data_IF_585574660929
#
_entry.id   IF_585574660929
#
_cell.length_a   1.000
_cell.length_b   1.000
_cell.length_c   1.000
_cell.angle_alpha   90.00
_cell.angle_beta   90.00
_cell.angle_gamma   90.00
#
_symmetry.space_group_name_H-M   'P 1'
#
loop_
_entity.id
_entity.type
_entity.pdbx_description
1 polymer ?
#
# COMPACT_ATOMS: atom_id res chain seq x y z
N UNK A 1 15.44 11.51 -36.78
CA UNK A 1 17.02 12.17 -37.01
C UNK A 1 17.06 13.77 -36.85
N UNK A 2 15.61 14.83 -36.34
CA UNK A 2 15.57 15.71 -36.01
C UNK A 2 15.06 16.60 -34.65
N UNK A 3 15.41 14.89 -33.51
CA UNK A 3 15.00 15.81 -31.96
C UNK A 3 16.26 15.53 -31.06
N UNK A 4 17.30 15.17 -31.57
CA UNK A 4 18.85 15.45 -31.23
C UNK A 4 19.12 16.36 -30.71
N UNK A 5 18.75 17.68 -31.14
CA UNK A 5 19.08 19.08 -31.49
C UNK A 5 19.10 19.74 -30.51
N UNK A 6 19.29 19.49 -29.05
CA UNK A 6 19.16 20.58 -28.12
C UNK A 6 20.22 20.45 -26.80
N UNK A 7 21.49 18.91 -26.75
CA UNK A 7 21.82 18.82 -25.30
C UNK A 7 23.05 19.57 -25.78
N UNK A 8 23.88 19.81 -26.74
CA UNK A 8 25.68 20.33 -26.69
C UNK A 8 26.25 21.22 -26.37
N UNK A 9 24.52 22.54 -25.68
CA UNK A 9 25.22 23.67 -25.27
C UNK A 9 24.79 23.82 -23.51
N UNK A 10 24.27 22.81 -22.74
CA UNK A 10 23.79 23.59 -21.08
C UNK A 10 25.55 22.31 -20.55
N UNK A 11 26.23 21.65 -21.27
CA UNK A 11 27.25 20.84 -20.16
C UNK A 11 28.27 22.09 -19.94
N UNK A 12 28.63 22.57 -19.07
CA UNK A 12 30.18 23.25 -18.69
C UNK A 12 29.56 24.34 -17.83
N UNK A 13 28.51 25.17 -17.54
CA UNK A 13 28.25 26.38 -16.40
C UNK A 13 28.07 25.87 -14.97
N UNK A 14 28.53 25.78 -14.61
CA UNK A 14 28.14 26.37 -12.87
C UNK A 14 28.38 24.96 -11.65
N UNK A 15 29.54 24.46 -11.21
CA UNK A 15 30.13 23.84 -10.27
C UNK A 15 30.78 22.84 -10.03
N UNK A 16 32.13 23.37 -11.06
CA UNK A 16 33.10 22.37 -10.57
C UNK A 16 33.66 22.12 -9.50
N UNK A 17 33.56 23.46 -8.37
CA UNK A 17 33.54 22.99 -7.25
C UNK A 17 33.93 21.72 -6.00
N UNK A 18 32.58 21.50 -6.28
CA UNK A 18 31.57 20.37 -5.63
C UNK A 18 31.38 19.57 -6.10
N UNK A 19 31.92 19.26 -7.28
CA UNK A 19 31.13 17.51 -7.35
C UNK A 19 32.81 16.39 -6.87
N UNK A 20 32.90 15.12 -7.25
CA UNK A 20 33.72 14.45 -6.83
C UNK A 20 34.49 14.22 -7.85
N UNK A 21 35.85 13.75 -8.01
CA UNK A 21 36.71 13.52 -8.98
C UNK A 21 35.99 12.65 -10.11
N UNK A 22 35.22 11.13 -9.61
CA UNK A 22 34.60 10.34 -9.80
C UNK A 22 33.24 11.30 -11.28
N UNK A 23 32.70 12.03 -10.33
CA UNK A 23 31.59 12.59 -11.64
C UNK A 23 32.34 13.46 -12.43
N UNK A 24 33.42 14.24 -11.81
CA UNK A 24 34.08 15.37 -13.46
C UNK A 24 34.70 14.15 -14.43
N UNK A 25 35.04 13.40 -14.17
CA UNK A 25 35.51 12.04 -15.15
C UNK A 25 34.56 11.61 -16.13
N UNK A 26 33.64 10.95 -15.14
CA UNK A 26 32.17 10.34 -15.29
C UNK A 26 31.23 11.37 -16.81
N UNK A 27 31.15 12.78 -16.46
CA UNK A 27 30.99 13.85 -17.25
C UNK A 27 31.52 13.79 -18.35
N UNK A 28 32.69 13.63 -18.47
CA UNK A 28 33.58 14.17 -19.36
C UNK A 28 33.94 13.11 -20.47
N UNK A 29 33.61 11.46 -19.83
CA UNK A 29 33.53 10.16 -20.86
C UNK A 29 32.18 10.48 -21.52
N UNK A 30 30.92 10.84 -21.10
CA UNK A 30 29.82 11.53 -21.19
C UNK A 30 30.04 12.09 -22.68
N UNK A 31 30.48 13.43 -22.44
CA UNK A 31 30.55 13.99 -23.44
C UNK A 31 31.32 13.77 -24.67
N UNK A 32 32.71 12.96 -24.72
CA UNK A 32 33.43 12.22 -25.36
C UNK A 32 32.34 10.67 -25.86
N UNK A 33 31.44 9.97 -25.46
CA UNK A 33 30.92 8.92 -26.12
C UNK A 33 29.75 9.81 -26.82
N UNK A 34 28.55 10.79 -26.56
CA UNK A 34 27.85 11.74 -27.20
C UNK A 34 29.12 12.20 -28.71
N UNK A 35 29.51 12.68 -28.78
CA UNK A 35 30.64 12.90 -29.78
C UNK A 35 30.40 11.93 -30.93
N UNK A 36 31.27 10.76 -30.16
CA UNK A 36 31.31 9.04 -30.98
C UNK A 36 30.06 8.73 -31.60
N UNK A 37 28.58 8.52 -30.77
CA UNK A 37 27.24 8.27 -31.01
C UNK A 37 26.70 9.39 -32.69
N UNK A 38 27.60 10.69 -32.16
CA UNK A 38 27.34 11.95 -33.36
C UNK A 38 27.69 11.72 -35.10
N UNK A 39 29.08 11.04 -34.64
CA UNK A 39 30.19 10.66 -35.81
C UNK A 39 29.23 10.05 -36.75
N UNK A 40 29.46 10.30 -37.89
CA UNK A 40 28.75 9.41 -39.17
C UNK A 40 29.10 7.99 -39.21
N UNK A 41 30.54 7.79 -38.97
CA UNK A 41 31.09 6.21 -39.27
C UNK A 41 31.31 5.67 -38.21
N UNK A 42 31.29 6.55 -36.54
CA UNK A 42 31.27 5.59 -35.58
C UNK A 42 29.96 5.21 -34.61
N UNK A 43 28.76 6.05 -35.40
CA UNK A 43 27.26 6.03 -34.91
C UNK A 43 26.66 4.61 -35.40
N UNK A 44 27.49 3.92 -36.15
CA UNK A 44 26.76 2.80 -37.07
C UNK A 44 27.47 1.41 -36.10
N UNK A 45 28.63 1.70 -35.29
CA UNK A 45 29.32 0.82 -34.57
C UNK A 45 28.69 0.47 -33.08
N UNK A 46 28.36 -0.68 -32.56
CA UNK A 46 27.36 -1.16 -31.48
C UNK A 46 27.84 -0.53 -30.20
N UNK A 47 29.75 -0.66 -30.65
CA UNK A 47 30.43 -0.51 -29.25
C UNK A 47 30.10 0.80 -28.87
N UNK A 48 29.97 2.23 -29.62
CA UNK A 48 30.12 3.09 -29.44
C UNK A 48 29.04 3.43 -28.87
N UNK A 49 27.29 2.96 -29.16
CA UNK A 49 26.35 2.99 -27.92
C UNK A 49 26.60 2.61 -26.80
N UNK A 50 27.31 1.40 -26.59
CA UNK A 50 27.76 0.23 -25.37
C UNK A 50 28.39 1.62 -24.43
N UNK A 51 29.48 2.04 -24.74
CA UNK A 51 30.65 3.08 -24.31
C UNK A 51 29.35 4.69 -23.82
N UNK A 52 27.98 4.82 -24.88
CA UNK A 52 27.81 5.88 -24.52
C UNK A 52 26.45 5.33 -22.97
N UNK A 53 25.99 4.33 -22.93
CA UNK A 53 25.16 3.70 -21.76
C UNK A 53 26.01 3.57 -20.58
N UNK A 54 27.04 2.94 -20.80
CA UNK A 54 28.02 2.84 -19.53
C UNK A 54 28.72 4.44 -19.09
N UNK A 55 28.99 5.48 -19.74
CA UNK A 55 28.99 6.72 -19.37
C UNK A 55 27.88 7.18 -18.42
N UNK A 56 26.63 7.39 -19.05
CA UNK A 56 25.47 7.58 -18.91
C UNK A 56 25.07 7.27 -17.00
N UNK A 57 25.58 5.58 -17.33
CA UNK A 57 25.27 5.04 -16.14
C UNK A 57 26.32 5.24 -15.02
N UNK A 58 27.35 5.45 -15.44
CA UNK A 58 28.35 5.74 -14.80
C UNK A 58 28.05 7.72 -13.88
N UNK A 59 27.32 8.30 -14.74
CA UNK A 59 27.06 9.90 -14.00
C UNK A 59 26.30 9.54 -13.26
N UNK A 60 24.89 8.79 -13.43
CA UNK A 60 23.98 7.75 -12.32
C UNK A 60 24.18 7.81 -11.27
N UNK A 61 25.05 6.81 -11.12
CA UNK A 61 26.10 6.42 -9.89
C UNK A 61 27.15 7.18 -9.23
N UNK A 62 27.30 8.03 -9.72
CA UNK A 62 28.61 8.36 -9.12
C UNK A 62 28.28 9.59 -7.58
N UNK A 63 27.04 10.00 -7.30
CA UNK A 63 26.48 10.65 -5.81
C UNK A 63 26.61 9.17 -5.23
N UNK A 64 26.24 8.28 -5.68
CA UNK A 64 25.54 7.20 -4.62
C UNK A 64 26.81 5.57 -4.78
N UNK A 65 27.53 5.97 -5.76
CA UNK A 65 29.09 4.81 -5.48
C UNK A 65 29.07 4.55 -4.15
N UNK A 66 29.16 3.21 -3.86
CA UNK A 66 29.39 2.26 -2.98
C UNK A 66 28.30 2.17 -1.44
N UNK A 67 27.37 3.19 -1.77
CA UNK A 67 26.67 3.26 -0.57
C UNK A 67 25.33 1.41 -0.93
N UNK A 68 24.88 1.54 -0.49
CA UNK A 68 24.08 -0.09 -0.09
C UNK A 68 22.86 0.43 1.05
N UNK A 69 21.76 -0.50 0.44
CA UNK A 69 20.53 -0.52 1.25
C UNK A 69 20.33 -1.39 2.75
N UNK A 70 20.51 -1.02 3.85
CA UNK A 70 20.71 -1.49 5.00
C UNK A 70 22.08 -1.62 5.86
N UNK A 71 22.78 -0.45 4.75
CA UNK A 71 24.21 0.05 5.47
C UNK A 71 23.69 0.77 6.82
N UNK A 72 24.57 0.77 7.81
CA UNK A 72 24.69 1.84 9.01
C UNK A 72 25.24 2.90 8.69
N UNK A 73 24.86 4.26 9.23
CA UNK A 73 25.42 5.72 9.31
C UNK A 73 27.03 5.40 9.00
N UNK A 74 27.33 4.88 10.02
CA UNK A 74 29.26 4.55 9.99
C UNK A 74 29.69 3.87 8.86
N UNK A 75 29.17 2.82 8.35
CA UNK A 75 29.56 2.13 7.10
C UNK A 75 29.51 3.30 6.04
N UNK A 76 28.36 3.60 6.02
CA UNK A 76 28.01 4.51 4.82
C UNK A 76 29.37 6.11 5.62
N UNK A 77 29.34 6.73 6.23
CA UNK A 77 30.27 7.54 6.34
C UNK A 77 31.85 7.20 6.07
N UNK A 78 32.11 5.71 6.11
CA UNK A 78 33.24 5.36 6.02
C UNK A 78 33.78 4.66 4.40
N UNK A 79 32.75 4.81 3.55
CA UNK A 79 32.52 4.71 2.24
C UNK A 79 33.03 5.69 1.27
N UNK A 80 31.91 7.27 1.91
CA UNK A 80 31.82 8.09 1.56
C UNK A 80 33.04 9.50 2.01
N UNK A 81 33.79 8.91 3.40
CA UNK A 81 34.94 9.30 3.49
C UNK A 81 35.53 11.32 3.22
N UNK A 82 35.65 11.28 1.96
CA UNK A 82 36.00 12.69 1.07
C UNK A 82 34.67 13.89 1.47
N UNK A 83 33.21 13.03 1.90
CA UNK A 83 32.22 13.90 1.73
C UNK A 83 31.87 14.31 3.00
N UNK A 84 31.47 15.62 2.80
CA UNK A 84 30.67 15.87 4.70
C UNK A 84 29.31 16.07 4.19
N UNK A 85 28.61 15.34 5.90
CA UNK A 85 27.74 15.49 6.32
C UNK A 85 27.79 17.11 6.59
N UNK A 86 26.52 17.83 5.66
CA UNK A 86 26.08 19.52 5.87
C UNK A 86 25.35 19.46 7.26
N UNK A 87 23.97 18.49 7.10
CA UNK A 87 22.88 18.65 8.04
C UNK A 87 22.68 17.37 8.61
N UNK A 88 22.07 16.95 9.69
CA UNK A 88 21.65 15.43 10.11
C UNK A 88 19.80 16.04 11.01
N UNK A 89 18.58 15.79 10.59
CA UNK A 89 17.66 16.13 11.04
C UNK A 89 16.55 15.25 10.86
N UNK A 90 15.47 15.02 11.81
CA UNK A 90 14.67 13.97 11.45
C UNK A 90 13.55 14.34 10.68
N UNK A 91 13.06 13.29 10.01
CA UNK A 91 11.97 13.37 8.48
C UNK A 91 10.83 12.92 8.92
N UNK A 92 9.54 13.38 8.86
CA UNK A 92 8.39 12.04 9.17
C UNK A 92 7.91 11.97 7.45
N UNK A 93 7.90 10.97 6.91
CA UNK A 93 7.33 10.40 5.57
C UNK A 93 6.30 9.28 5.82
N UNK A 94 5.12 9.25 5.71
CA UNK A 94 4.32 8.37 5.52
C UNK A 94 4.34 7.28 7.16
N UNK A 95 4.16 8.42 8.26
CA UNK A 95 3.91 8.06 9.29
C UNK A 95 5.21 7.78 10.02
N UNK A 96 6.80 7.34 9.31
CA UNK A 96 7.45 6.74 9.44
C UNK A 96 8.28 7.77 9.68
N UNK A 97 9.11 8.25 10.67
CA UNK A 97 10.37 8.78 11.28
C UNK A 97 11.78 8.19 10.69
N UNK A 98 12.17 9.56 9.96
CA UNK A 98 13.59 9.36 9.28
C UNK A 98 14.77 9.88 10.10
N UNK A 99 16.39 9.52 10.32
CA UNK A 99 17.30 10.14 10.61
C UNK A 99 17.44 10.84 8.99
N UNK A 100 17.98 11.78 8.25
CA UNK A 100 17.65 12.53 7.50
C UNK A 100 19.49 12.80 7.69
N UNK A 101 20.60 11.75 6.80
CA UNK A 101 21.94 12.88 6.82
C UNK A 101 21.87 13.90 5.33
N UNK A 102 22.15 14.92 5.32
CA UNK A 102 22.35 15.79 3.91
C UNK A 102 23.57 16.05 3.51
N UNK A 103 23.64 15.51 2.43
CA UNK A 103 25.36 15.62 1.77
C UNK A 103 24.80 16.74 0.83
N UNK A 104 26.10 17.44 0.12
CA UNK A 104 25.84 18.41 -0.86
C UNK A 104 25.25 18.31 -2.14
N UNK A 105 25.42 16.77 -2.69
CA UNK A 105 24.06 16.56 -3.57
C UNK A 105 22.83 15.47 -3.41
N UNK A 106 22.90 14.60 -2.40
CA UNK A 106 22.17 13.72 -1.90
C UNK A 106 21.26 14.00 -0.58
N UNK A 107 20.41 13.22 0.13
CA UNK A 107 20.08 13.33 1.25
C UNK A 107 20.03 11.78 0.97
N UNK A 108 20.15 10.85 2.42
CA UNK A 108 20.59 9.75 3.04
C UNK A 108 19.47 9.22 4.23
N UNK A 109 18.17 8.71 4.32
CA UNK A 109 17.33 8.52 4.90
C UNK A 109 17.67 7.02 5.83
N UNK A 110 17.82 7.71 7.30
CA UNK A 110 18.00 5.86 7.64
C UNK A 110 16.57 5.50 8.74
N UNK A 111 16.37 4.34 9.14
CA UNK A 111 15.20 4.57 9.26
C UNK A 111 15.32 4.73 11.35
N UNK A 112 14.65 4.17 12.09
CA UNK A 112 14.62 4.23 13.41
C UNK A 112 15.67 3.22 14.23
N UNK A 113 15.83 2.16 13.40
CA UNK A 113 16.98 0.95 13.59
C UNK A 113 18.42 1.40 13.08
N UNK A 114 19.19 2.52 12.73
CA UNK A 114 19.96 3.42 12.15
C UNK A 114 20.42 2.44 10.58
N UNK A 115 19.06 1.75 9.69
CA UNK A 115 20.08 1.43 8.41
C UNK A 115 19.67 2.33 7.28
N UNK A 116 20.02 2.30 6.24
CA UNK A 116 20.07 3.29 5.49
C UNK A 116 18.99 2.77 4.95
N UNK A 117 18.02 3.41 4.53
CA UNK A 117 16.47 2.75 3.90
C UNK A 117 15.59 3.23 2.54
N UNK A 118 16.68 4.34 1.96
CA UNK A 118 16.29 4.77 1.10
C UNK A 118 17.46 6.71 0.45
N UNK A 119 17.53 6.61 -0.34
CA UNK A 119 17.92 8.25 -0.79
C UNK A 119 18.08 9.04 -1.94
N UNK A 120 17.87 10.28 -1.68
CA UNK A 120 17.30 11.50 -2.62
C UNK A 120 18.47 12.03 -3.21
N UNK A 121 18.83 11.68 -4.79
CA UNK A 121 19.87 12.93 -5.31
C UNK A 121 19.28 13.98 -5.48
N UNK A 122 19.86 15.41 -4.46
CA UNK A 122 19.13 16.53 -5.20
C UNK A 122 20.00 17.30 -5.48
N UNK A 123 21.30 17.28 -6.06
CA UNK A 123 21.81 18.04 -7.05
C UNK A 123 21.90 16.97 -8.35
N UNK A 124 21.70 16.81 -9.20
CA UNK A 124 21.85 16.05 -10.41
C UNK A 124 22.56 16.32 -11.44
N UNK A 125 23.62 15.39 -11.44
CA UNK A 125 25.45 16.16 -12.53
C UNK A 125 24.40 16.68 -13.88
N UNK A 126 23.31 15.66 -14.27
CA UNK A 126 23.01 16.41 -15.51
C UNK A 126 21.29 16.38 -15.06
N UNK A 127 20.50 17.44 -16.05
CA UNK A 127 19.29 17.38 -16.21
C UNK A 127 18.65 16.99 -17.24
N UNK A 128 18.90 15.69 -17.46
CA UNK A 128 17.84 14.38 -18.05
C UNK A 128 18.03 13.09 -17.61
N UNK A 129 16.98 12.02 -17.97
CA UNK A 129 17.04 11.58 -16.98
C UNK A 129 18.29 10.26 -17.28
N UNK A 130 19.09 10.12 -17.04
CA UNK A 130 20.26 9.29 -17.07
C UNK A 130 19.97 7.87 -17.13
N UNK A 131 19.20 6.81 -16.69
CA UNK A 131 18.95 5.28 -16.58
C UNK A 131 18.20 5.28 -18.28
N UNK A 132 16.97 6.49 -18.72
CA UNK A 132 16.54 5.83 -19.60
C UNK A 132 17.34 6.27 -20.61
N UNK A 133 18.48 7.22 -20.87
CA UNK A 133 19.43 7.61 -21.99
C UNK A 133 20.34 6.37 -22.00
N UNK A 134 20.44 5.70 -21.07
CA UNK A 134 21.47 4.90 -21.05
C UNK A 134 20.42 3.37 -21.67
N UNK A 135 19.29 3.52 -21.26
CA UNK A 135 18.19 2.30 -22.21
C UNK A 135 18.00 2.54 -23.66
N UNK A 136 18.02 4.22 -23.61
CA UNK A 136 18.03 4.27 -25.29
C UNK A 136 19.34 3.91 -26.04
N UNK A 137 20.49 3.92 -25.83
CA UNK A 137 21.98 3.90 -25.69
C UNK A 137 22.29 2.26 -26.12
N UNK A 138 21.49 1.33 -25.02
CA UNK A 138 21.48 0.19 -25.28
C UNK A 138 20.27 -0.19 -26.57
N UNK A 139 19.25 -0.19 -26.40
CA UNK A 139 18.25 -0.11 -28.03
C UNK A 139 19.12 -0.19 -29.01
N UNK A 140 20.27 1.00 -28.85
CA UNK A 140 20.45 1.25 -30.45
C UNK A 140 21.30 0.49 -30.81
N UNK A 141 22.53 0.27 -29.59
CA UNK A 141 23.02 -1.06 -29.84
C UNK A 141 22.95 -2.33 -30.45
N UNK A 142 21.85 -2.51 -29.53
CA UNK A 142 21.27 -3.49 -30.20
C UNK A 142 20.49 -3.80 -31.71
N UNK A 143 19.37 -2.64 -32.02
CA UNK A 143 19.73 -2.71 -33.28
C UNK A 143 20.48 -2.85 -34.07
N UNK A 144 22.03 -2.84 -33.82
CA UNK A 144 22.67 -2.15 -34.66
C UNK A 144 24.22 -3.51 -34.60
N UNK A 145 23.61 -3.85 -33.60
CA UNK A 145 24.29 -5.11 -33.35
C UNK A 145 24.12 -6.55 -34.20
N UNK A 146 22.43 -6.80 -34.39
CA UNK A 146 22.00 -7.70 -34.66
C UNK A 146 22.40 -9.35 -34.12
N UNK A 147 22.58 -9.41 -32.93
CA UNK A 147 22.92 -10.70 -32.18
C UNK A 147 24.34 -10.96 -31.74
N UNK A 148 25.30 -9.99 -32.33
CA UNK A 148 26.55 -10.05 -32.47
C UNK A 148 27.15 -9.84 -30.78
N UNK A 149 25.94 -8.79 -29.97
CA UNK A 149 26.99 -8.46 -28.92
C UNK A 149 25.71 -8.67 -27.71
N UNK A 150 25.11 -9.32 -28.22
CA UNK A 150 23.54 -9.64 -26.90
C UNK A 150 24.29 -10.21 -25.22
N UNK A 151 25.45 -10.84 -25.17
CA UNK A 151 26.11 -10.85 -23.55
C UNK A 151 26.08 -9.44 -23.60
N UNK A 152 26.87 -8.74 -24.31
CA UNK A 152 26.96 -7.12 -23.21
C UNK A 152 26.06 -6.58 -23.64
N UNK A 153 25.17 -6.42 -23.96
CA UNK A 153 23.95 -6.11 -23.73
C UNK A 153 23.43 -6.52 -22.89
N UNK A 154 23.16 -7.95 -22.51
CA UNK A 154 22.19 -8.16 -21.60
C UNK A 154 22.82 -8.11 -19.87
N UNK A 155 23.87 -7.93 -20.15
CA UNK A 155 24.69 -7.32 -18.80
C UNK A 155 24.34 -5.65 -18.15
N UNK A 156 24.58 -5.58 -19.27
CA UNK A 156 24.11 -3.77 -18.95
C UNK A 156 22.28 -3.63 -19.20
N UNK A 157 22.18 -4.62 -19.58
CA UNK A 157 20.41 -4.24 -19.51
C UNK A 157 19.95 -5.12 -17.88
N UNK A 158 20.48 -6.06 -17.28
CA UNK A 158 20.65 -6.17 -16.49
C UNK A 158 20.74 -5.39 -14.97
N UNK A 159 22.12 -4.73 -15.25
CA UNK A 159 22.44 -3.62 -14.11
C UNK A 159 21.39 -2.31 -14.17
N UNK A 160 21.06 -1.93 -15.61
CA UNK A 160 19.82 -0.96 -15.64
C UNK A 160 18.54 -1.26 -14.91
N UNK A 161 18.47 -2.60 -15.11
CA UNK A 161 17.21 -2.95 -13.85
C UNK A 161 17.29 -2.95 -12.83
N UNK A 162 18.35 -3.52 -12.39
CA UNK A 162 18.76 -3.28 -10.82
C UNK A 162 18.62 -1.79 -10.44
N UNK A 163 19.29 -0.60 -11.17
CA UNK A 163 19.15 0.66 -11.16
C UNK A 163 17.90 1.25 -10.89
N UNK A 164 16.70 1.11 -11.65
CA UNK A 164 15.59 0.92 -11.92
C UNK A 164 14.32 0.56 -10.85
N UNK A 165 14.84 -0.89 -10.44
CA UNK A 165 14.21 -1.34 -9.42
C UNK A 165 14.86 -0.43 -7.81
N UNK A 166 16.21 -0.07 -7.73
CA UNK A 166 17.00 0.24 -6.91
C UNK A 166 15.79 1.98 -6.13
N UNK A 167 15.69 2.91 -7.69
CA UNK A 167 14.91 3.97 -7.56
C UNK A 167 13.27 3.47 -7.40
N UNK A 168 12.37 2.34 -7.11
CA UNK A 168 11.68 2.17 -7.54
C UNK A 168 11.04 1.90 -5.82
N UNK A 169 12.61 1.52 -5.26
CA UNK A 169 12.02 1.42 -3.61
C UNK A 169 12.44 2.51 -2.81
N UNK A 170 13.25 3.22 -3.85
CA UNK A 170 13.82 4.56 -2.52
C UNK A 170 12.54 5.36 -2.77
N UNK A 171 11.63 5.32 -4.06
CA UNK A 171 10.64 6.05 -4.24
C UNK A 171 9.42 5.52 -3.36
N UNK A 172 9.71 4.57 -3.20
CA UNK A 172 8.38 3.49 -2.37
C UNK A 172 8.62 3.94 -1.01
N UNK A 173 9.96 3.71 -0.34
CA UNK A 173 10.39 4.09 0.84
C UNK A 173 9.60 5.34 1.13
N UNK A 174 9.53 6.50 0.46
CA UNK A 174 9.47 7.76 0.75
C UNK A 174 8.18 7.77 0.44
N UNK A 175 7.15 7.07 0.22
CA UNK A 175 6.00 7.45 -0.19
C UNK A 175 5.70 7.98 -1.89
N UNK A 176 6.40 8.80 -2.62
CA UNK A 176 6.52 8.67 -4.04
C UNK A 176 5.91 7.32 -4.57
N UNK A 177 4.82 7.13 -4.71
CA UNK A 177 4.30 6.29 -5.78
C UNK A 177 4.10 5.80 -6.74
N UNK A 178 4.29 7.11 -7.16
CA UNK A 178 3.88 7.90 -8.75
C UNK A 178 5.44 7.66 -9.42
N UNK A 179 6.73 7.71 -8.78
CA UNK A 179 7.71 7.78 -9.08
C UNK A 179 8.64 5.86 -8.99
N UNK A 180 7.63 5.70 -8.04
CA UNK A 180 7.74 4.12 -7.73
C UNK A 180 7.47 3.32 -9.08
N UNK A 181 6.19 3.63 -9.28
CA UNK A 181 5.28 2.64 -10.22
C UNK A 181 5.74 2.92 -11.44
N UNK A 182 6.81 4.02 -11.93
CA UNK A 182 7.23 4.72 -12.61
C UNK A 182 8.52 4.01 -13.35
N UNK A 183 9.53 3.52 -12.24
CA UNK A 183 11.09 3.19 -11.81
C UNK A 183 10.64 1.54 -12.24
N UNK A 184 9.41 0.93 -11.48
CA UNK A 184 9.36 0.04 -11.27
C UNK A 184 8.95 -1.23 -12.43
N UNK A 185 7.86 -0.30 -13.38
CA UNK A 185 7.75 -0.66 -15.09
C UNK A 185 8.86 -0.46 -15.86
N UNK A 186 9.53 0.50 -15.86
CA UNK A 186 10.75 0.39 -16.22
C UNK A 186 11.95 -0.81 -16.19
N UNK A 187 11.90 -1.61 -15.22
CA UNK A 187 12.35 -3.04 -14.73
C UNK A 187 11.75 -3.87 -15.26
N UNK A 188 10.12 -4.12 -15.41
CA UNK A 188 9.43 -4.70 -16.03
C UNK A 188 9.85 -4.99 -17.62
N UNK A 189 10.14 -3.36 -18.37
CA UNK A 189 10.34 -3.68 -20.27
C UNK A 189 11.58 -4.17 -19.92
N UNK A 190 12.31 -4.40 -18.83
CA UNK A 190 13.81 -4.61 -19.27
C UNK A 190 13.99 -6.06 -18.86
N UNK A 191 13.21 -6.74 -18.10
CA UNK A 191 12.95 -8.15 -17.55
C UNK A 191 12.16 -8.98 -19.17
N UNK A 192 11.15 -8.25 -19.56
CA UNK A 192 10.34 -8.41 -20.40
C UNK A 192 10.94 -8.36 -21.94
N UNK A 193 12.49 -7.64 -22.17
CA UNK A 193 13.43 -7.69 -23.42
C UNK A 193 13.64 -9.19 -24.12
N UNK A 194 13.16 -9.26 -25.10
CA UNK A 194 13.54 -10.33 -25.57
C UNK A 194 15.19 -10.94 -25.66
N UNK A 195 16.14 -10.62 -25.58
CA UNK A 195 17.13 -10.73 -25.22
C UNK A 195 17.30 -11.02 -23.35
N UNK A 196 16.73 -10.69 -22.46
CA UNK A 196 17.05 -11.27 -21.16
C UNK A 196 15.63 -12.23 -20.91
N UNK A 197 14.48 -12.23 -21.83
CA UNK A 197 13.38 -13.08 -21.42
C UNK A 197 13.53 -13.64 -19.80
N UNK A 198 13.42 -12.79 -19.29
CA UNK A 198 13.38 -13.51 -17.89
C UNK A 198 12.21 -12.40 -17.08
N UNK A 199 11.17 -12.85 -17.20
CA UNK A 199 10.04 -11.71 -16.56
C UNK A 199 9.88 -11.92 -15.07
N UNK A 200 10.13 -10.90 -14.25
CA UNK A 200 10.12 -10.19 -13.16
C UNK A 200 8.79 -10.35 -12.42
N UNK A 201 8.36 -11.55 -11.85
CA UNK A 201 6.78 -11.06 -11.59
C UNK A 201 6.75 -10.27 -10.12
N UNK A 202 7.72 -10.55 -8.89
CA UNK A 202 7.84 -9.69 -7.78
C UNK A 202 7.84 -8.35 -8.73
N UNK A 203 8.42 -7.91 -9.19
CA UNK A 203 8.01 -5.84 -9.74
C UNK A 203 7.05 -5.68 -10.66
N UNK A 204 6.84 -6.96 -11.27
CA UNK A 204 5.66 -6.79 -12.62
C UNK A 204 4.03 -6.30 -10.90
N UNK A 205 4.42 -7.10 -9.87
CA UNK A 205 3.20 -7.05 -8.64
C UNK A 205 3.64 -5.64 -7.72
N UNK A 206 4.52 -5.20 -7.99
CA UNK A 206 4.66 -4.01 -7.18
C UNK A 206 4.98 -2.72 -8.30
N UNK A 207 5.12 -2.98 -9.63
CA UNK A 207 4.31 -2.19 -10.50
C UNK A 207 2.45 -1.95 -10.00
N UNK A 208 1.87 -2.97 -9.95
CA UNK A 208 0.31 -3.15 -9.97
C UNK A 208 0.14 -2.35 -8.70
N UNK A 209 0.96 -2.88 -7.83
CA UNK A 209 0.58 -2.62 -5.96
C UNK A 209 0.72 -0.74 -6.27
N UNK A 210 1.93 -0.03 -6.40
CA UNK A 210 1.81 1.46 -6.65
C UNK A 210 1.06 1.85 -7.53
N UNK A 211 0.80 1.19 -8.87
CA UNK A 211 -0.21 1.83 -9.61
C UNK A 211 -1.21 2.12 -9.08
N UNK A 212 -1.93 0.78 -8.04
CA UNK A 212 -3.13 1.11 -7.69
C UNK A 212 -2.77 2.24 -6.19
N UNK A 213 -2.05 2.25 -5.37
CA UNK A 213 -1.99 3.13 -4.73
C UNK A 213 -1.78 5.13 -5.29
N UNK A 214 -1.49 5.44 -6.67
CA UNK A 214 -2.10 6.47 -7.35
C UNK A 214 -3.31 6.08 -8.12
N UNK A 215 -3.89 7.82 -8.49
CA UNK A 215 -5.23 7.22 -9.48
C UNK A 215 -5.43 6.62 -10.60
N UNK A 216 -4.99 5.57 -10.90
CA UNK A 216 -4.09 4.99 -12.18
C UNK A 216 -4.44 3.62 -12.15
N UNK A 217 -5.88 3.25 -11.58
CA UNK A 217 -6.39 2.02 -11.56
C UNK A 217 -6.29 1.35 -13.14
N UNK A 218 -6.58 1.45 -13.95
CA UNK A 218 -6.09 0.59 -15.27
C UNK A 218 -4.46 0.24 -15.50
N UNK A 219 -3.45 0.87 -14.97
CA UNK A 219 -2.00 0.61 -15.18
C UNK A 219 -2.04 -0.73 -14.04
N UNK A 220 -2.90 -0.11 -12.93
CA UNK A 220 -3.03 -1.33 -11.34
C UNK A 220 -3.29 -2.36 -12.65
N UNK A 221 -4.44 -2.38 -13.17
CA UNK A 221 -5.08 -3.51 -13.85
C UNK A 221 -3.95 -4.50 -14.84
N UNK A 222 -3.33 -3.79 -15.90
CA UNK A 222 -2.53 -4.37 -16.64
C UNK A 222 -1.19 -5.13 -15.79
N UNK A 223 -0.94 -4.56 -14.61
CA UNK A 223 0.22 -5.20 -14.13
C UNK A 223 0.18 -6.43 -13.52
N UNK A 224 -1.15 -6.74 -12.46
CA UNK A 224 -2.08 -7.16 -12.25
C UNK A 224 -2.26 -8.56 -12.73
N UNK A 225 -2.75 -8.27 -14.15
CA UNK A 225 -3.71 -9.63 -14.99
C UNK A 225 -1.46 -9.98 -15.58
N UNK A 226 -0.90 -9.74 -16.23
CA UNK A 226 0.68 -9.53 -16.87
C UNK A 226 1.01 -10.46 -15.45
N UNK A 227 1.09 -10.27 -14.00
CA UNK A 227 1.77 -10.96 -12.48
C UNK A 227 1.10 -12.37 -12.44
N UNK A 228 -0.69 -12.22 -12.88
CA UNK A 228 -1.22 -13.65 -13.02
C UNK A 228 -0.94 -14.18 -14.30
N UNK A 229 -0.87 -14.16 -15.16
CA UNK A 229 -0.33 -14.56 -16.72
C UNK A 229 0.78 -15.56 -16.45
N UNK A 230 1.98 -14.45 -15.55
CA UNK A 230 3.37 -15.40 -15.26
C UNK A 230 2.55 -16.17 -14.12
N UNK A 231 2.34 -17.05 -13.39
CA UNK A 231 1.77 -17.73 -12.68
C UNK A 231 2.27 -17.13 -10.88
N UNK A 232 2.27 -15.55 -11.06
CA UNK A 232 2.50 -15.38 -9.40
C UNK A 232 1.36 -14.53 -8.87
N UNK A 233 0.44 -15.05 -7.97
CA UNK A 233 -0.46 -14.29 -7.35
C UNK A 233 -0.40 -14.08 -5.75
N UNK A 234 0.62 -13.84 -5.11
CA UNK A 234 0.89 -13.46 -3.90
C UNK A 234 0.04 -13.97 -2.65
N UNK A 235 -0.08 -15.38 -3.13
CA UNK A 235 -0.82 -16.47 -2.20
C UNK A 235 -2.03 -15.60 -1.73
N UNK A 236 -3.21 -15.19 -2.53
CA UNK A 236 -4.43 -14.51 -3.06
C UNK A 236 -4.39 -13.20 -3.15
N UNK A 237 -3.77 -12.13 -2.43
CA UNK A 237 -3.77 -10.69 -1.86
C UNK A 237 -4.06 -9.93 -3.05
N UNK A 238 -3.02 -10.88 -4.90
CA UNK A 238 -3.26 -9.71 -5.78
C UNK A 238 -4.76 -9.95 -6.23
N UNK A 239 -5.65 -10.87 -6.29
CA UNK A 239 -6.75 -11.18 -6.66
C UNK A 239 -7.69 -9.83 -5.44
N UNK A 240 -7.59 -9.32 -4.54
CA UNK A 240 -8.40 -8.53 -4.00
C UNK A 240 -7.77 -7.15 -4.04
N UNK A 241 -6.49 -6.93 -4.57
CA UNK A 241 -6.10 -5.80 -5.12
C UNK A 241 -6.47 -6.01 -6.28
N UNK A 242 -6.63 -6.42 -7.29
CA UNK A 242 -6.78 -6.43 -8.88
C UNK A 242 -8.32 -6.21 -8.98
N UNK A 243 -9.38 -6.57 -7.76
CA UNK A 243 -10.79 -6.21 -7.85
C UNK A 243 -10.85 -5.23 -7.51
N UNK A 244 -10.40 -4.35 -6.27
CA UNK A 244 -9.97 -2.83 -5.97
C UNK A 244 -9.70 -2.33 -7.35
N UNK A 245 -8.95 -2.45 -7.99
CA UNK A 245 -8.63 -1.65 -9.35
C UNK A 245 -9.82 -1.84 -10.50
N UNK A 246 -10.86 -2.99 -10.64
CA UNK A 246 -11.79 -2.46 -11.52
C UNK A 246 -12.74 -2.25 -10.89
N UNK A 247 -12.83 -2.45 -9.49
CA UNK A 247 -14.08 -1.71 -8.86
C UNK A 247 -13.91 -0.33 -9.08
N UNK A 248 -12.76 0.33 -8.96
CA UNK A 248 -12.21 1.76 -9.18
C UNK A 248 -12.67 1.95 -10.90
N UNK A 249 -12.78 1.34 -11.78
CA UNK A 249 -12.94 1.58 -12.99
C UNK A 249 -14.31 1.06 -13.30
N UNK A 250 -14.99 1.14 -12.16
CA UNK A 250 -16.18 0.94 -12.33
C UNK A 250 -16.87 -0.78 -13.05
N UNK A 251 -15.52 -1.65 -12.99
CA UNK A 251 -15.86 -2.99 -13.41
C UNK A 251 -16.31 -4.08 -12.55
N UNK A 252 -17.24 -3.67 -11.93
CA UNK A 252 -17.48 -4.39 -10.93
C UNK A 252 -17.87 -6.17 -11.34
N UNK A 253 -18.46 -6.60 -12.27
CA UNK A 253 -18.41 -7.44 -12.96
C UNK A 253 -17.17 -8.12 -13.14
N UNK A 254 -16.31 -8.02 -13.36
CA UNK A 254 -15.13 -8.49 -12.97
C UNK A 254 -14.12 -8.45 -11.81
N UNK A 255 -14.02 -7.52 -10.87
CA UNK A 255 -13.56 -7.13 -9.62
C UNK A 255 -14.62 -9.33 -9.07
N UNK A 256 -15.79 -8.91 -8.98
CA UNK A 256 -16.45 -10.52 -8.96
C UNK A 256 -15.99 -11.58 -9.13
N UNK A 257 -15.98 -11.80 -10.64
CA UNK A 257 -14.72 -12.63 -11.33
C UNK A 257 -13.84 -13.28 -10.55
N UNK A 258 -12.78 -11.64 -10.17
CA UNK A 258 -11.52 -12.00 -9.78
C UNK A 258 -11.48 -12.48 -8.21
N UNK A 259 -12.43 -11.91 -8.01
CA UNK A 259 -12.48 -12.28 -6.09
C UNK A 259 -12.66 -13.73 -5.93
N UNK A 260 -13.79 -14.08 -7.05
CA UNK A 260 -14.61 -15.84 -7.27
C UNK A 260 -13.31 -16.82 -7.23
N UNK A 261 -12.37 -16.29 -8.27
CA UNK A 261 -11.48 -17.34 -8.81
C UNK A 261 -10.39 -17.03 -7.62
N UNK A 262 -10.12 -15.81 -6.85
CA UNK A 262 -9.27 -16.08 -6.15
C UNK A 262 -9.51 -16.29 -4.44
N UNK A 263 -10.97 -16.56 -4.33
CA UNK A 263 -11.75 -17.44 -3.62
C UNK A 263 -11.50 -19.05 -3.86
N UNK A 264 -12.08 -18.81 -5.11
CA UNK A 264 -11.64 -20.83 -5.29
C UNK A 264 -10.35 -21.53 -5.13
N UNK A 265 -9.01 -20.82 -5.27
CA UNK A 265 -7.70 -20.98 -5.25
C UNK A 265 -7.24 -20.88 -3.74
N UNK A 266 -7.91 -19.51 -2.92
CA UNK A 266 -7.31 -19.44 -1.49
C UNK A 266 -8.60 -19.29 -1.13
N UNK A 267 -9.35 -20.02 -0.42
CA UNK A 267 -10.43 -19.81 0.29
C UNK A 267 -10.55 -19.83 1.67
N UNK A 268 -9.19 -19.55 2.04
CA UNK A 268 -8.91 -18.68 3.63
C UNK A 268 -8.38 -17.79 3.97
N UNK A 269 -8.37 -17.33 2.53
CA UNK A 269 -7.74 -15.69 2.60
C UNK A 269 -8.25 -14.67 3.01
N UNK A 270 -8.44 -13.41 3.78
CA UNK A 270 -8.97 -13.07 4.66
C UNK A 270 -9.47 -11.88 3.67
N UNK A 271 -8.49 -11.10 2.77
CA UNK A 271 -8.72 -10.00 1.91
C UNK A 271 -9.32 -10.09 0.90
N UNK A 272 -9.58 -11.85 0.35
CA UNK A 272 -10.60 -12.16 -0.59
C UNK A 272 -11.78 -12.03 -0.14
N UNK A 273 -11.67 -12.96 0.86
CA UNK A 273 -13.97 -12.87 1.18
C UNK A 273 -13.63 -11.92 1.75
N UNK A 274 -12.97 -10.68 2.67
CA UNK A 274 -13.55 -9.42 2.93
C UNK A 274 -14.26 -8.71 1.69
N UNK A 275 -13.13 -8.75 0.65
CA UNK A 275 -13.38 -8.01 -0.97
C UNK A 275 -14.69 -8.37 -1.28
N UNK A 276 -14.96 -10.21 -1.01
CA UNK A 276 -15.76 -10.86 -1.78
C UNK A 276 -17.30 -10.15 -1.39
N UNK A 277 -16.84 -10.60 0.03
CA UNK A 277 -18.60 -10.30 1.13
C UNK A 277 -18.75 -8.13 0.84
N UNK A 278 -17.73 -7.82 1.05
CA UNK A 278 -17.63 -6.11 0.35
C UNK A 278 -18.48 -5.88 -0.80
N UNK A 279 -18.39 -6.17 -1.89
CA UNK A 279 -18.58 -6.10 -3.49
C UNK A 279 -19.82 -6.72 -3.59
N UNK A 280 -20.34 -7.94 -3.01
CA UNK A 280 -22.02 -8.07 -3.02
C UNK A 280 -22.76 -7.49 -2.06
N UNK A 281 -22.44 -7.28 -1.10
CA UNK A 281 -23.11 -5.91 -0.43
C UNK A 281 -23.22 -4.60 -1.03
N UNK A 282 -22.57 -4.29 -1.38
CA UNK A 282 -22.04 -3.20 -2.24
C UNK A 282 -23.13 -2.89 -3.49
N UNK A 283 -23.70 -3.87 -4.29
CA UNK A 283 -23.93 -4.48 -5.51
C UNK A 283 -25.61 -5.03 -5.17
N UNK A 284 -25.88 -5.28 -4.14
CA UNK A 284 -27.49 -5.73 -3.31
C UNK A 284 -27.15 -7.02 -4.21
N UNK A 285 -26.70 -8.09 -4.29
CA UNK A 285 -26.62 -9.01 -5.11
C UNK A 285 -27.41 -10.09 -3.79
N UNK A 286 -28.12 -11.19 -4.78
CA UNK A 286 -28.31 -12.34 -3.85
C UNK A 286 -27.56 -12.93 -2.68
N UNK A 287 -27.82 -12.45 -1.47
CA UNK A 287 -27.52 -12.69 -0.20
C UNK A 287 -26.82 -14.24 -0.29
N UNK A 288 -27.85 -15.23 -0.69
CA UNK A 288 -27.64 -16.39 -0.29
C UNK A 288 -26.30 -17.38 -1.20
N UNK A 289 -26.04 -16.30 -1.92
CA UNK A 289 -24.55 -16.62 -2.49
C UNK A 289 -23.55 -16.57 -1.50
N UNK A 290 -23.38 -15.59 -0.90
CA UNK A 290 -22.78 -14.64 -0.15
C UNK A 290 -22.43 -16.03 0.94
N UNK A 291 -23.52 -16.16 1.94
CA UNK A 291 -24.07 -17.15 2.76
C UNK A 291 -23.52 -18.11 2.33
N UNK A 292 -23.72 -18.98 1.60
CA UNK A 292 -23.49 -20.06 1.04
C UNK A 292 -21.31 -20.26 0.75
N UNK A 293 -20.84 -18.59 0.23
CA UNK A 293 -19.64 -19.12 0.49
C UNK A 293 -18.88 -18.42 1.79
N UNK A 294 -19.50 -17.70 2.85
CA UNK A 294 -18.77 -17.87 4.17
C UNK A 294 -19.06 -19.13 4.96
N UNK A 295 -20.15 -19.78 4.63
CA UNK A 295 -20.55 -20.83 4.99
C UNK A 295 -19.33 -22.29 5.00
N UNK A 296 -18.99 -22.12 3.58
CA UNK A 296 -17.99 -23.05 2.80
C UNK A 296 -16.18 -22.56 3.17
N UNK A 297 -16.19 -20.89 4.04
CA UNK A 297 -15.24 -21.03 4.90
C UNK A 297 -15.15 -21.38 5.76
N UNK A 298 -16.11 -21.48 7.06
CA UNK A 298 -16.41 -21.75 8.11
C UNK A 298 -16.59 -23.03 8.34
N UNK A 299 -16.53 -23.91 7.43
CA UNK A 299 -16.44 -25.65 7.36
C UNK A 299 -14.84 -25.85 7.20
N UNK A 300 -14.37 -24.69 6.47
CA UNK A 300 -12.79 -24.59 6.38
C UNK A 300 -12.09 -24.40 7.98
N UNK A 301 -12.72 -23.03 8.46
CA UNK A 301 -11.65 -22.02 9.08
C UNK A 301 -12.76 -22.33 10.40
N UNK A 302 -13.26 -23.09 11.53
CA UNK A 302 -14.28 -23.16 12.49
C UNK A 302 -13.80 -22.67 13.28
N UNK A 303 -12.59 -21.76 13.49
CA UNK A 303 -12.04 -21.20 15.02
C UNK A 303 -11.84 -19.90 13.83
N UNK A 304 -12.40 -19.36 13.28
CA UNK A 304 -11.88 -18.10 12.29
C UNK A 304 -13.31 -17.52 12.50
N UNK A 305 -13.12 -16.23 14.24
CA UNK A 305 -14.18 -15.47 14.44
C UNK A 305 -14.62 -14.09 13.03
N UNK A 306 -14.30 -14.27 12.57
CA UNK A 306 -14.28 -13.18 11.33
C UNK A 306 -15.64 -13.36 10.23
N UNK A 307 -15.06 -15.07 10.05
CA UNK A 307 -16.27 -15.66 9.40
C UNK A 307 -17.61 -15.57 9.96
N UNK A 308 -17.83 -15.49 11.05
CA UNK A 308 -18.95 -15.46 11.90
C UNK A 308 -19.53 -13.82 11.81
N UNK A 309 -18.78 -13.08 12.15
CA UNK A 309 -19.01 -11.41 11.95
C UNK A 309 -19.34 -11.29 11.10
N UNK A 310 -18.19 -11.25 9.56
CA UNK A 310 -18.95 -11.43 8.39
C UNK A 310 -20.29 -12.05 7.51
N UNK A 311 -20.64 -13.04 8.63
CA UNK A 311 -22.30 -13.97 8.08
C UNK A 311 -23.29 -12.73 8.95
N UNK A 312 -23.03 -12.15 9.94
CA UNK A 312 -23.97 -11.61 10.82
C UNK A 312 -23.73 -10.01 9.79
N UNK A 313 -22.97 -9.40 9.24
CA UNK A 313 -23.06 -8.14 8.58
C UNK A 313 -23.95 -8.79 7.28
N UNK A 314 -23.87 -10.15 6.36
CA UNK A 314 -24.88 -9.75 5.43
C UNK A 314 -26.45 -10.47 6.01
N UNK A 315 -26.53 -10.91 7.57
CA UNK A 315 -28.26 -10.80 7.67
C UNK A 315 -28.53 -9.56 8.33
N UNK A 316 -27.55 -8.34 8.64
CA UNK A 316 -28.15 -7.21 9.42
C UNK A 316 -28.46 -6.87 8.11
N UNK A 317 -27.62 -6.56 6.65
CA UNK A 317 -27.93 -5.73 5.71
C UNK A 317 -29.49 -6.20 5.13
N UNK A 318 -29.86 -7.69 5.26
CA UNK A 318 -30.92 -8.05 5.22
C UNK A 318 -32.59 -8.06 6.35
N UNK A 319 -31.53 -7.28 7.06
CA UNK A 319 -32.74 -6.45 8.36
C UNK A 319 -33.17 -7.96 9.14
N UNK A 320 -32.22 -9.23 9.01
CA UNK A 320 -32.41 -9.80 9.71
C UNK A 320 -31.87 -9.89 11.57
N UNK A 321 -32.06 -9.14 12.17
CA UNK A 321 -31.27 -8.55 13.19
C UNK A 321 -31.02 -9.99 13.91
N UNK A 322 -32.37 -10.37 13.94
CA UNK A 322 -32.20 -11.84 15.43
C UNK A 322 -31.26 -13.10 14.44
N UNK A 323 -30.94 -13.02 13.58
CA UNK A 323 -29.85 -13.93 12.96
C UNK A 323 -28.47 -13.13 13.26
N UNK A 324 -28.44 -11.75 12.68
CA UNK A 324 -26.96 -11.02 12.90
C UNK A 324 -26.62 -11.33 14.03
N UNK A 325 -27.16 -10.94 15.17
CA UNK A 325 -26.90 -10.96 16.45
C UNK A 325 -26.43 -12.50 17.08
N UNK A 326 -27.19 -13.45 16.73
CA UNK A 326 -26.59 -15.28 16.62
C UNK A 326 -25.12 -15.16 16.06
N UNK A 327 -25.03 -14.90 14.67
CA UNK A 327 -24.02 -15.08 14.06
C UNK A 327 -22.92 -14.07 15.00
N UNK A 328 -22.80 -12.72 15.64
CA UNK A 328 -21.89 -12.03 16.43
C UNK A 328 -21.69 -12.95 17.45
N UNK A 329 -22.39 -13.09 18.42
CA UNK A 329 -22.62 -14.05 19.45
C UNK A 329 -21.26 -15.02 19.06
N UNK A 330 -21.60 -16.01 18.04
CA UNK A 330 -21.08 -16.39 17.78
C UNK A 330 -19.23 -16.41 17.34
N UNK A 331 -19.43 -15.10 16.53
CA UNK A 331 -17.87 -14.91 16.40
C UNK A 331 -17.45 -14.30 17.82
N UNK A 332 -18.26 -13.89 18.84
CA UNK A 332 -16.95 -13.54 20.20
C UNK A 332 -17.17 -15.23 21.13
N UNK A 333 -18.03 -16.35 20.81
CA UNK A 333 -17.72 -17.66 21.01
C UNK A 333 -16.67 -18.13 20.51
N UNK A 334 -16.42 -17.82 19.74
CA UNK A 334 -15.08 -18.60 18.99
C UNK A 334 -13.89 -17.71 19.24
N UNK A 335 -13.99 -16.60 18.84
CA UNK A 335 -12.44 -15.76 19.68
C UNK A 335 -13.20 -14.64 20.84
N UNK A 336 -12.83 -14.85 21.99
CA UNK A 336 -13.68 -13.87 22.74
C UNK A 336 -12.42 -12.51 22.78
N UNK A 337 -11.21 -12.51 22.00
CA UNK A 337 -10.86 -11.33 21.86
C UNK A 337 -10.98 -10.45 20.29
N UNK A 338 -11.83 -10.80 19.33
CA UNK A 338 -12.00 -10.37 18.25
C UNK A 338 -13.12 -9.15 18.48
N UNK A 339 -12.44 -7.87 18.27
CA UNK A 339 -12.76 -6.86 18.93
C UNK A 339 -14.14 -6.63 18.39
N UNK A 340 -13.91 -6.42 17.01
CA UNK A 340 -15.35 -6.68 16.06
C UNK A 340 -16.74 -7.33 16.36
N UNK A 341 -16.30 -8.34 16.75
CA UNK A 341 -17.19 -9.51 17.19
C UNK A 341 -18.44 -8.78 18.80
N UNK A 342 -17.51 -8.46 19.63
CA UNK A 342 -17.91 -7.69 20.43
C UNK A 342 -18.77 -6.44 20.45
N UNK A 343 -17.96 -5.51 19.22
CA UNK A 343 -18.72 -4.62 19.40
C UNK A 343 -20.25 -4.33 18.22
N UNK A 344 -19.85 -5.50 17.21
CA UNK A 344 -21.35 -5.97 16.59
C UNK A 344 -22.44 -6.72 17.47
N UNK A 345 -21.94 -7.05 18.83
CA UNK A 345 -23.31 -7.55 19.40
C UNK A 345 -23.85 -6.22 20.09
N UNK A 346 -22.82 -5.39 20.56
CA UNK A 346 -23.37 -3.89 21.18
C UNK A 346 -24.22 -3.57 20.24
N UNK A 347 -23.59 -3.04 18.95
CA UNK A 347 -24.19 -2.47 18.02
C UNK A 347 -25.92 -2.59 17.40
N UNK A 348 -25.89 -4.16 17.87
CA UNK A 348 -26.89 -4.90 17.29
C UNK A 348 -27.73 -4.55 18.19
N UNK A 349 -27.93 -5.02 19.34
CA UNK A 349 -28.93 -4.61 20.48
C UNK A 349 -28.92 -3.27 20.55
N UNK A 350 -28.28 -2.18 20.21
CA UNK A 350 -28.41 -0.60 20.50
C UNK A 350 -29.59 -0.35 19.50
N UNK A 351 -29.02 -1.17 18.37
CA UNK A 351 -29.90 -0.84 16.80
C UNK A 351 -31.19 -1.43 17.18
N UNK A 352 -31.61 -2.90 18.09
CA UNK A 352 -32.39 -2.83 18.08
C UNK A 352 -33.81 -1.98 19.54
N UNK A 353 -33.09 -1.32 20.43
CA UNK A 353 -33.57 -0.62 21.01
C UNK A 353 -33.77 0.46 20.72
N UNK A 354 -33.02 1.34 19.64
CA UNK A 354 -33.39 2.26 18.34
C UNK A 354 -34.64 2.54 17.65
N UNK A 355 -34.95 1.06 17.19
CA UNK A 355 -35.92 0.69 16.43
C UNK A 355 -37.40 0.79 17.58
N UNK A 356 -36.99 0.25 18.48
CA UNK A 356 -38.14 -0.19 19.32
C UNK A 356 -38.76 1.49 19.82
N UNK A 357 -37.57 2.17 20.39
CA UNK A 357 -37.85 3.70 20.65
C UNK A 357 -38.93 4.46 19.69
N UNK A 358 -38.10 4.02 18.39
CA UNK A 358 -39.01 4.49 17.13
C UNK A 358 -40.52 4.10 17.04
N UNK A 359 -40.83 3.05 16.99
CA UNK A 359 -42.14 2.44 17.09
C UNK A 359 -43.03 2.21 18.63
N UNK A 360 -42.19 3.18 19.51
CA UNK A 360 -43.04 3.12 21.04
C UNK A 360 -43.05 4.94 20.86
N UNK A 361 -42.71 5.27 20.26
CA UNK A 361 -43.18 7.42 20.00
C UNK A 361 -44.64 7.87 19.14
N UNK A 362 -44.77 6.31 18.23
CA UNK A 362 -45.90 6.34 17.59
C UNK A 362 -47.21 5.43 18.50
N UNK A 363 -46.63 4.93 19.69
CA UNK A 363 -47.49 3.92 20.29
C UNK A 363 -48.58 4.72 21.09
N UNK A 364 -49.99 4.80 20.90
CA UNK A 364 -50.80 5.63 21.47
C UNK A 364 -51.37 4.65 23.29
N UNK A 365 -51.74 3.16 23.15
CA UNK A 365 -52.04 2.68 24.23
C UNK A 365 -50.85 2.69 25.17
N UNK A 366 -50.99 2.77 26.52
CA UNK A 366 -50.36 3.05 27.42
C UNK A 366 -49.38 1.65 28.08
N UNK A 367 -50.53 0.75 28.15
CA UNK A 367 -49.22 -0.66 28.47
C UNK A 367 -48.51 -1.02 27.49
N UNK A 368 -48.90 -0.93 26.21
CA UNK A 368 -48.03 -1.24 24.55
C UNK A 368 -46.30 -0.52 24.84
N UNK A 369 -46.97 0.90 25.35
CA UNK A 369 -45.84 2.05 25.40
C UNK A 369 -44.75 1.34 26.69
N UNK A 370 -45.33 1.42 27.68
CA UNK A 370 -44.54 0.93 28.72
C UNK A 370 -43.86 -0.38 28.71
N UNK A 371 -44.60 -1.14 27.67
CA UNK A 371 -43.67 -3.01 27.50
C UNK A 371 -42.96 -2.85 27.09
N UNK A 372 -43.05 -1.52 25.55
CA UNK A 372 -42.07 -1.52 25.06
C UNK A 372 -41.01 -0.67 25.21
N UNK A 373 -41.28 0.29 26.32
CA UNK A 373 -40.03 0.93 27.19
C UNK A 373 -38.87 -0.04 27.80
N UNK A 374 -39.79 -1.07 28.78
CA UNK A 374 -38.93 -2.14 29.23
C UNK A 374 -38.05 -2.78 28.26
N UNK A 375 -38.68 -3.64 27.00
CA UNK A 375 -37.78 -4.08 26.31
C UNK A 375 -36.69 -3.16 25.76
N UNK A 376 -36.71 -2.29 25.21
CA UNK A 376 -35.86 -1.08 24.88
C UNK A 376 -34.52 -0.73 26.03
N UNK A 377 -35.38 -0.98 27.29
CA UNK A 377 -34.38 -0.78 28.15
C UNK A 377 -33.35 -1.92 28.68
N UNK A 378 -34.32 -3.21 28.71
CA UNK A 378 -33.16 -4.23 28.54
C UNK A 378 -32.26 -4.47 27.00
N UNK A 379 -32.83 -4.48 26.08
CA UNK A 379 -31.45 -4.25 24.82
C UNK A 379 -30.41 -3.15 24.97
N UNK A 380 -31.16 -2.21 25.52
CA UNK A 380 -30.15 -1.23 26.33
C UNK A 380 -28.87 -2.13 26.93
N UNK A 381 -29.68 -2.53 28.18
CA UNK A 381 -28.62 -3.06 29.15
C UNK A 381 -27.93 -4.29 28.50
N UNK A 382 -28.41 -4.67 27.70
CA UNK A 382 -27.49 -5.75 26.68
C UNK A 382 -26.61 -5.48 26.10
N UNK A 383 -26.93 -4.38 25.60
CA UNK A 383 -25.48 -3.70 24.94
C UNK A 383 -24.14 -3.20 25.69
N UNK A 384 -24.32 -3.33 26.84
CA UNK A 384 -22.94 -2.51 28.09
C UNK A 384 -22.57 -3.88 27.86
N UNK A 385 -22.33 -4.74 28.12
CA UNK A 385 -21.15 -6.11 28.47
C UNK A 385 -20.56 -5.95 27.11
N UNK A 386 -20.79 -6.26 25.85
CA UNK A 386 -19.99 -5.97 24.62
C UNK A 386 -19.73 -4.78 24.48
N UNK A 387 -20.19 -3.71 24.66
CA UNK A 387 -19.06 -2.29 24.53
C UNK A 387 -18.53 -2.30 25.19
N UNK A 388 -18.12 -3.02 26.35
CA UNK A 388 -17.38 -2.95 27.27
C UNK A 388 -16.07 -3.84 26.93
N UNK A 389 -16.78 -4.95 26.85
CA UNK A 389 -15.60 -5.64 26.20
C UNK A 389 -14.74 -5.16 25.07
N UNK A 390 -15.54 -4.98 24.11
CA UNK A 390 -14.93 -4.02 23.08
C UNK A 390 -13.76 -2.60 23.12
N UNK A 391 -14.09 -1.75 24.16
CA UNK A 391 -13.31 -1.02 25.08
C UNK A 391 -11.97 -1.14 25.40
N UNK A 392 -12.19 -2.22 26.29
CA UNK A 392 -11.60 -2.80 26.85
C UNK A 392 -10.07 -3.53 25.81
N UNK A 393 -10.86 -4.45 25.06
CA UNK A 393 -9.46 -4.93 24.07
C UNK A 393 -9.33 -4.07 23.09
N UNK A 394 -10.12 -3.17 22.81
CA UNK A 394 -9.48 -2.42 21.22
C UNK A 394 -8.40 -1.33 21.73
N UNK A 395 -7.09 -1.10 20.96
CA UNK A 395 -6.21 -0.44 20.96
C UNK A 395 -6.54 0.60 20.07
N UNK A 396 -7.42 0.41 19.02
CA UNK A 396 -7.63 1.49 18.37
C UNK A 396 -8.91 2.64 18.68
N UNK A 397 -8.18 4.16 18.83
CA UNK A 397 -8.13 5.22 19.34
C UNK A 397 -9.76 5.35 18.48
N UNK A 398 -9.94 5.22 17.67
CA UNK A 398 -11.63 5.59 17.16
C UNK A 398 -12.75 4.91 17.70
N UNK A 399 -12.06 3.67 17.16
CA UNK A 399 -13.18 2.56 18.19
C UNK A 399 -13.45 2.55 19.13
N UNK A 400 -12.23 2.86 20.31
CA UNK A 400 -12.53 3.08 21.68
C UNK A 400 -13.04 4.26 22.16
N UNK A 401 -12.98 5.77 21.58
CA UNK A 401 -14.14 6.49 21.42
C UNK A 401 -15.51 6.43 20.58
N UNK A 402 -15.99 5.55 20.21
CA UNK A 402 -17.45 5.33 19.74
C UNK A 402 -17.94 4.62 21.04
N UNK A 403 -16.97 3.38 21.47
CA UNK A 403 -17.60 2.30 22.63
C UNK A 403 -17.75 3.30 23.63
N UNK A 404 -16.69 4.47 23.80
CA UNK A 404 -17.20 5.65 24.94
C UNK A 404 -18.45 6.08 24.87
N UNK A 405 -18.58 6.87 23.39
CA UNK A 405 -20.00 7.36 23.59
C UNK A 405 -21.48 6.43 23.36
N UNK A 406 -21.53 4.85 22.91
CA UNK A 406 -22.54 4.39 23.61
C UNK A 406 -22.49 4.08 24.76
N UNK A 407 -21.50 4.01 25.47
CA UNK A 407 -21.50 3.66 26.76
C UNK A 407 -21.76 4.72 27.73
N UNK A 408 -21.36 6.07 27.56
CA UNK A 408 -21.60 7.22 28.30
C UNK A 408 -23.07 7.20 28.20
N UNK A 409 -23.63 7.16 26.71
CA UNK A 409 -24.85 7.50 26.58
C UNK A 409 -26.27 6.94 27.50
N UNK A 410 -25.90 5.06 27.52
CA UNK A 410 -26.61 4.47 27.87
C UNK A 410 -26.87 4.23 29.84
N UNK A 411 -25.00 4.23 29.66
CA UNK A 411 -25.28 4.67 31.42
C UNK A 411 -25.48 6.00 31.67
N UNK A 412 -25.71 6.77 31.05
CA UNK A 412 -26.53 8.21 31.50
C UNK A 412 -27.78 7.96 31.79
N UNK A 413 -28.89 7.33 30.98
CA UNK A 413 -30.20 6.96 30.21
C UNK A 413 -30.39 6.21 32.04
N UNK A 414 -29.53 5.20 32.66
CA UNK A 414 -30.04 3.81 33.71
C UNK A 414 -29.44 4.71 35.49
N UNK A 415 -28.49 6.02 34.89
CA UNK A 415 -27.80 6.80 36.23
C UNK A 415 -28.49 6.93 37.65
N UNK A 416 -29.69 6.62 37.51
CA UNK A 416 -30.50 6.60 38.61
C UNK A 416 -31.01 5.55 39.40
N UNK A 417 -30.80 4.57 38.55
CA UNK A 417 -31.20 2.90 38.96
C UNK A 417 -29.73 2.12 39.83
N UNK A 418 -29.01 3.07 40.20
CA UNK A 418 -27.50 2.70 40.70
C UNK A 418 -26.36 3.11 40.84
N UNK A 419 -25.38 2.97 42.15
CA UNK A 419 -24.07 3.60 41.42
C UNK A 419 -22.96 3.33 40.80
N UNK A 420 -23.17 1.80 40.40
CA UNK A 420 -22.68 0.48 39.50
C UNK A 420 -23.11 1.82 38.22
N UNK A 421 -24.14 2.23 37.63
CA UNK A 421 -24.61 3.04 36.32
C UNK A 421 -24.07 4.20 36.82
N UNK A 422 -23.97 5.22 37.99
CA UNK A 422 -23.45 6.44 37.45
C UNK A 422 -21.86 6.52 37.44
N UNK A 423 -21.46 5.44 38.06
CA UNK A 423 -19.76 5.53 38.01
C UNK A 423 -19.65 4.57 36.39
N UNK A 424 -20.25 4.21 36.20
CA UNK A 424 -19.69 3.57 34.66
C UNK A 424 -20.23 5.01 33.88
N UNK A 425 -20.97 6.01 33.87
CA UNK A 425 -21.22 7.40 33.00
C UNK A 425 -20.26 7.83 33.24
N UNK A 426 -19.56 7.97 34.51
CA UNK A 426 -18.38 9.06 34.89
C UNK A 426 -17.27 8.44 34.09
N UNK A 427 -17.02 7.27 34.32
CA UNK A 427 -15.73 6.44 33.33
C UNK A 427 -16.06 7.09 31.93
N UNK A 428 -17.09 6.40 31.18
CA UNK A 428 -16.58 6.72 29.88
C UNK A 428 -16.88 8.21 29.41
N UNK A 429 -17.75 8.98 30.33
CA UNK A 429 -17.81 10.18 29.84
C UNK A 429 -16.66 10.94 30.06
N UNK A 430 -15.75 10.72 30.81
CA UNK A 430 -14.07 11.15 30.92
C UNK A 430 -13.60 10.62 29.79
N UNK A 431 -13.46 9.52 29.59
CA UNK A 431 -13.03 9.20 28.07
C UNK A 431 -13.15 9.80 27.19
N UNK A 432 -14.58 10.17 26.75
CA UNK A 432 -14.74 10.76 25.77
C UNK A 432 -14.73 11.87 25.72
N UNK A 433 -14.49 12.51 26.31
CA UNK A 433 -14.36 14.48 26.50
C UNK A 433 -12.40 14.48 26.39
N UNK A 434 -11.95 13.62 27.00
CA UNK A 434 -10.23 13.59 26.57
C UNK A 434 -10.51 13.19 24.88
N UNK A 435 -10.69 12.64 24.20
CA UNK A 435 -10.42 12.42 22.93
C UNK A 435 -11.11 13.76 21.82
N UNK A 436 -12.10 14.74 22.59
CA UNK A 436 -12.16 16.16 21.68
C UNK A 436 -10.89 17.02 21.88
N UNK A 437 -10.22 16.79 22.94
CA UNK A 437 -9.44 18.00 23.37
C UNK A 437 -7.53 17.55 22.66
N UNK A 438 -7.97 16.21 22.03
CA UNK A 438 -6.53 15.96 20.85
C UNK A 438 -7.15 16.28 19.46
#
# INVERSE_FOLDING_TARGET
MKKLLIALTMILSIQMGAQTKEAAEALKDVAKAQADAQHPKKSTNPATWLKLSDAFAAVYDAPVKSIWAGATQNEVKLVLKDQRILNTEERTVNNETFSVDSYYDKDLYYSKDGALAAWVITKPYMKVDLLKESFDALRKAEELANGSKNKDISERLLALKTRYVTEGMNSYTLGDFKNASTNFEQAVVVSMDPIIASPDTTIMYYTGLTANMTPDPERAIKFFNMTLDNKFDSKGDLYSNLAEAYKAVKNVDKAKEVLGQGFTKYPTNQSILVSLINIYLETNDDPNKVLALIKKAQENEPTNASLHYAEGNVWKNLKNIDKAVECYENSVKVDPNYVFGSFAVGTTYYDRAVEIQGKAADEMDDKKYEEMLKQLEQYLEMSIAPFEKCFELTQDKEIKAVCAEYLKNIYFRFREKGENYKAGYDKYNAYYESTKQQ
#
